data_IF_801372334517
#
_entry.id   IF_801372334517
#
_cell.length_a   1.000
_cell.length_b   1.000
_cell.length_c   1.000
_cell.angle_alpha   90.00
_cell.angle_beta   90.00
_cell.angle_gamma   90.00
#
_symmetry.space_group_name_H-M   'P 1'
#
loop_
_entity.id
_entity.type
_entity.pdbx_description
1 polymer ?
#
# COMPACT_ATOMS: atom_id res chain seq x y z
N UNK A 1 8.81 -4.49 3.76
CA UNK A 1 7.36 -4.01 4.52
C UNK A 1 6.24 -4.09 4.11
N UNK A 2 5.02 -4.32 3.99
CA UNK A 2 3.80 -4.02 3.77
C UNK A 2 2.76 -3.93 4.95
N UNK A 3 1.72 -2.69 4.62
CA UNK A 3 1.11 -2.06 5.42
C UNK A 3 -0.60 -2.29 5.13
N UNK A 4 -1.32 -2.87 5.28
CA UNK A 4 -2.94 -2.71 5.01
C UNK A 4 -3.36 -1.31 5.36
N UNK A 5 -4.69 -1.00 5.05
CA UNK A 5 -5.60 0.24 4.79
C UNK A 5 -5.78 0.47 6.54
N UNK A 6 -6.29 -0.74 6.91
CA UNK A 6 -6.44 -0.53 8.75
C UNK A 6 -5.10 -0.02 9.69
N UNK A 7 -3.82 -0.51 8.95
CA UNK A 7 -2.81 0.39 9.84
C UNK A 7 -2.69 1.84 9.95
N UNK A 8 -3.26 2.14 8.72
CA UNK A 8 -3.45 3.83 8.25
C UNK A 8 -4.41 4.48 8.45
N UNK A 9 -4.99 3.56 9.52
CA UNK A 9 -6.74 4.62 9.56
C UNK A 9 -6.52 5.76 10.41
N UNK A 10 -5.50 5.99 11.12
CA UNK A 10 -5.36 7.39 11.45
C UNK A 10 -4.04 7.93 11.73
N UNK A 11 -3.65 9.41 11.88
CA UNK A 11 -1.72 9.44 12.34
C UNK A 11 -1.60 8.90 13.78
N UNK A 12 -1.78 8.45 14.24
CA UNK A 12 -1.61 7.69 15.57
C UNK A 12 -1.10 6.16 15.18
N UNK A 13 -1.80 5.56 14.62
CA UNK A 13 -1.56 4.25 14.03
C UNK A 13 0.03 4.54 12.94
N UNK A 14 -0.61 5.90 12.10
CA UNK A 14 0.77 5.72 10.86
C UNK A 14 2.21 5.75 12.10
N UNK A 15 2.10 7.00 13.05
CA UNK A 15 2.93 6.96 13.60
C UNK A 15 3.67 5.54 14.80
N UNK A 16 2.95 4.61 15.19
CA UNK A 16 3.31 3.06 15.34
C UNK A 16 3.74 2.84 14.39
N UNK A 17 3.14 2.99 13.02
CA UNK A 17 4.16 1.93 12.03
C UNK A 17 5.59 2.49 11.81
N UNK A 18 5.72 3.79 12.11
CA UNK A 18 7.28 4.30 11.91
C UNK A 18 7.98 4.26 13.13
N UNK A 19 7.37 3.74 14.43
CA UNK A 19 8.11 3.25 15.49
C UNK A 19 8.82 2.00 14.75
N UNK A 20 7.55 0.90 14.45
CA UNK A 20 7.92 -0.79 14.26
C UNK A 20 9.23 -0.26 13.03
N UNK A 21 9.07 0.48 12.12
CA UNK A 21 9.74 0.80 11.08
C UNK A 21 11.63 0.76 11.24
N UNK A 22 11.33 1.70 12.76
CA UNK A 22 12.44 2.53 13.14
C UNK A 22 13.51 1.85 14.09
N UNK A 23 12.44 0.77 14.86
CA UNK A 23 12.87 -0.62 15.50
C UNK A 23 13.54 -1.61 14.39
N UNK A 24 13.15 -1.91 13.11
CA UNK A 24 13.84 -2.93 12.67
C UNK A 24 15.14 -2.05 11.83
N UNK A 25 15.47 -0.63 11.60
CA UNK A 25 15.87 0.08 11.16
C UNK A 25 17.59 -0.20 11.76
N UNK A 26 17.04 -0.15 13.04
CA UNK A 26 17.61 -0.36 14.09
C UNK A 26 19.15 -1.08 14.09
N UNK A 27 18.35 -2.99 13.52
CA UNK A 27 18.88 -3.78 13.36
C UNK A 27 20.01 -4.31 12.05
N UNK A 28 20.11 -2.93 11.19
CA UNK A 28 20.80 -2.71 10.23
C UNK A 28 20.42 -3.32 9.16
N UNK A 29 18.88 -3.00 8.74
CA UNK A 29 18.36 -3.74 7.77
C UNK A 29 17.60 -2.79 6.77
N UNK A 30 17.75 -3.08 5.64
CA UNK A 30 17.32 -2.43 4.16
C UNK A 30 16.10 -2.77 4.40
N UNK A 31 15.24 -1.84 4.43
CA UNK A 31 13.55 -1.25 4.21
C UNK A 31 13.00 -0.79 3.05
N UNK A 32 12.25 -1.46 2.51
CA UNK A 32 10.97 -0.59 1.46
C UNK A 32 9.99 -1.10 1.82
N UNK A 33 9.15 0.09 2.02
CA UNK A 33 7.47 0.21 2.55
C UNK A 33 7.04 -0.25 1.31
N UNK A 34 6.00 -1.03 1.43
CA UNK A 34 4.61 -0.81 0.38
C UNK A 34 3.19 -0.48 1.03
N UNK A 35 2.83 0.36 1.11
CA UNK A 35 1.37 1.35 1.52
C UNK A 35 -0.07 1.20 0.72
N UNK A 36 -0.98 0.41 1.39
CA UNK A 36 -1.75 0.50 0.62
C UNK A 36 -2.58 1.85 1.30
N UNK A 37 -4.08 2.20 0.70
CA UNK A 37 -4.38 3.88 1.33
C UNK A 37 -5.24 3.42 2.55
N UNK A 38 -5.39 4.41 3.28
CA UNK A 38 -6.34 4.75 4.88
C UNK A 38 -7.47 3.81 4.61
N UNK A 39 -7.90 3.25 5.49
CA UNK A 39 -9.00 2.45 5.72
C UNK A 39 -10.19 3.59 4.78
N UNK A 40 -11.02 3.02 4.21
CA UNK A 40 -12.15 2.91 3.21
C UNK A 40 -11.73 4.04 2.56
N UNK A 41 -10.45 4.24 2.02
CA UNK A 41 -10.52 5.62 1.19
C UNK A 41 -10.87 5.21 -0.20
N UNK A 42 -10.10 4.10 -0.49
CA UNK A 42 -10.44 3.53 -1.91
C UNK A 42 -11.85 3.76 -2.24
N UNK A 43 -11.90 2.63 -1.30
CA UNK A 43 -14.12 2.67 -1.43
C UNK A 43 -14.62 4.01 -1.55
N UNK A 44 -14.54 5.01 -0.52
CA UNK A 44 -14.86 6.23 -1.21
C UNK A 44 -14.72 6.87 -2.80
N UNK A 45 -13.33 6.67 -3.58
CA UNK A 45 -12.67 6.97 -4.28
C UNK A 45 -13.90 6.11 -5.45
N UNK A 46 -13.85 4.59 -5.39
CA UNK A 46 -15.01 4.14 -6.24
C UNK A 46 -16.36 4.78 -6.17
N UNK A 47 -17.00 5.26 -4.92
CA UNK A 47 -18.17 6.01 -5.01
C UNK A 47 -18.38 7.08 -5.56
N UNK A 48 -17.20 8.17 -5.51
CA UNK A 48 -16.62 9.59 -6.29
C UNK A 48 -17.18 8.97 -7.95
N UNK A 49 -16.42 8.18 -8.29
CA UNK A 49 -16.64 7.32 -9.87
C UNK A 49 -18.12 7.12 -9.95
N UNK A 50 -18.59 6.45 -9.22
CA UNK A 50 -20.16 6.12 -9.40
C UNK A 50 -21.25 7.13 -9.35
N UNK A 51 -20.93 8.03 -8.49
CA UNK A 51 -21.44 9.02 -8.41
C UNK A 51 -21.39 10.46 -9.35
N UNK A 52 -20.26 10.37 -10.04
CA UNK A 52 -20.01 10.97 -11.36
C UNK A 52 -20.53 10.36 -12.57
N UNK A 53 -20.61 9.06 -13.17
CA UNK A 53 -21.70 8.28 -13.98
C UNK A 53 -23.12 8.85 -13.80
N UNK A 54 -23.59 9.00 -12.21
CA UNK A 54 -25.13 9.28 -12.12
C UNK A 54 -25.44 11.11 -12.34
N UNK A 55 -23.88 11.65 -12.58
CA UNK A 55 -23.76 13.33 -12.68
C UNK A 55 -24.29 14.02 -11.77
N UNK A 56 -24.45 12.99 -10.48
CA UNK A 56 -23.97 13.65 -8.82
C UNK A 56 -22.57 14.64 -8.43
N UNK A 57 -22.12 15.44 -9.39
CA UNK A 57 -20.95 16.33 -8.86
C UNK A 57 -20.88 16.61 -7.48
N UNK A 58 -21.81 17.27 -6.80
CA UNK A 58 -22.07 17.61 -5.48
C UNK A 58 -21.69 16.87 -4.06
N UNK A 59 -22.67 15.82 -4.56
CA UNK A 59 -22.27 14.78 -4.11
C UNK A 59 -20.79 13.88 -4.04
N UNK A 60 -19.99 13.73 -5.15
CA UNK A 60 -18.92 13.46 -5.62
C UNK A 60 -17.73 14.48 -4.78
N UNK A 61 -18.19 15.61 -4.49
CA UNK A 61 -17.25 17.13 -3.83
C UNK A 61 -17.42 16.49 -2.66
N UNK A 62 -18.68 16.41 -2.24
CA UNK A 62 -18.58 15.99 -0.70
C UNK A 62 -17.77 14.52 -0.23
N UNK A 63 -17.68 13.51 -0.63
CA UNK A 63 -17.09 12.83 -0.75
C UNK A 63 -15.36 13.28 -0.96
N UNK A 64 -14.90 13.60 -1.86
CA UNK A 64 -13.58 14.40 -1.69
C UNK A 64 -13.45 15.48 -0.56
N UNK A 65 -14.18 15.76 0.10
CA UNK A 65 -14.02 16.86 1.51
C UNK A 65 -14.04 15.49 2.56
N UNK A 66 -14.72 14.82 3.00
CA UNK A 66 -14.53 14.34 3.47
C UNK A 66 -13.29 13.26 3.63
N UNK A 67 -12.74 12.58 2.31
CA UNK A 67 -11.29 12.07 2.59
C UNK A 67 -10.01 13.01 2.72
N UNK A 68 -9.89 14.61 2.06
CA UNK A 68 -9.32 15.53 2.33
C UNK A 68 -9.44 15.50 3.74
N UNK A 69 -10.36 15.66 4.60
CA UNK A 69 -10.47 15.69 6.37
C UNK A 69 -9.88 14.92 6.75
N UNK A 70 -10.05 13.65 6.47
CA UNK A 70 -9.49 12.36 6.49
C UNK A 70 -7.67 12.41 7.07
N UNK A 71 -7.46 12.92 5.81
CA UNK A 71 -5.96 12.63 5.65
C UNK A 71 -5.18 14.12 6.27
N UNK A 72 -5.89 15.07 6.38
CA UNK A 72 -5.73 16.41 6.87
C UNK A 72 -5.44 16.30 8.08
N UNK A 73 -6.39 15.70 8.61
CA UNK A 73 -6.33 15.12 10.71
C UNK A 73 -5.16 14.04 10.90
N UNK A 74 -4.89 13.77 10.05
CA UNK A 74 -3.56 12.34 9.96
C UNK A 74 -2.30 13.55 9.87
N UNK A 75 -1.97 14.20 8.74
CA UNK A 75 -0.98 15.06 8.70
C UNK A 75 -0.68 15.77 9.90
N UNK A 76 -1.87 16.46 10.40
CA UNK A 76 -1.51 17.30 11.66
C UNK A 76 -0.97 16.42 13.03
N UNK A 77 -1.36 15.02 12.87
CA UNK A 77 -0.93 13.96 14.17
C UNK A 77 0.41 13.83 13.86
N UNK A 78 1.22 13.79 12.78
CA UNK A 78 2.24 13.17 12.10
C UNK A 78 2.92 13.99 11.66
N UNK A 79 3.07 15.06 11.70
CA UNK A 79 3.71 16.34 11.29
C UNK A 79 4.36 16.99 12.15
N UNK A 80 5.02 17.52 12.28
CA UNK A 80 5.87 18.79 13.37
C UNK A 80 5.70 20.08 12.85
N UNK A 81 5.32 21.11 13.34
CA UNK A 81 5.23 22.84 12.84
C UNK A 81 6.05 23.20 11.85
N UNK A 82 7.71 22.71 12.40
CA UNK A 82 8.82 23.39 11.55
C UNK A 82 8.90 22.08 10.53
N UNK A 83 8.83 21.45 10.60
CA UNK A 83 9.76 20.19 9.85
C UNK A 83 8.73 19.39 8.35
N UNK A 84 7.66 19.73 8.56
CA UNK A 84 6.45 19.21 7.69
C UNK A 84 6.21 20.09 6.46
N UNK A 85 6.65 20.83 6.13
CA UNK A 85 6.46 21.63 5.32
C UNK A 85 6.44 21.30 3.83
N UNK A 86 6.97 20.90 3.21
CA UNK A 86 7.39 19.73 2.14
C UNK A 86 6.17 18.79 1.82
N UNK A 87 5.98 18.17 2.73
CA UNK A 87 4.97 17.09 2.24
C UNK A 87 3.77 17.50 2.49
N UNK A 88 3.25 18.66 3.47
CA UNK A 88 2.11 19.43 3.52
C UNK A 88 1.71 20.07 2.03
N UNK A 89 2.88 20.64 1.60
CA UNK A 89 2.26 21.45 -0.08
C UNK A 89 2.31 20.31 -1.16
N UNK A 90 3.37 19.04 -1.17
CA UNK A 90 3.16 17.91 -1.67
C UNK A 90 1.48 17.21 -1.75
N UNK A 91 0.96 17.51 -0.22
CA UNK A 91 -0.66 16.42 -0.28
C UNK A 91 -1.52 18.00 -0.56
N UNK A 92 -1.54 19.17 -1.05
CA UNK A 92 -2.54 20.82 -1.24
C UNK A 92 -2.15 20.42 -2.88
N UNK A 93 -0.88 20.07 -3.29
CA UNK A 93 -0.92 19.92 -5.36
C UNK A 93 -1.65 18.27 -5.44
N UNK A 94 -1.48 17.40 -4.52
CA UNK A 94 -2.33 16.17 -5.51
C UNK A 94 -3.68 16.07 -4.86
N UNK A 95 -4.01 17.14 -3.43
CA UNK A 95 -5.67 17.27 -4.34
C UNK A 95 -6.14 18.26 -4.64
N UNK A 96 -5.58 19.29 -4.97
CA UNK A 96 -5.74 20.64 -5.87
C UNK A 96 -5.75 19.37 -7.11
N UNK A 97 -4.63 18.34 -7.75
CA UNK A 97 -5.12 17.42 -8.82
C UNK A 97 -6.43 17.12 -9.03
N UNK A 98 -6.43 16.34 -7.57
CA UNK A 98 -7.58 15.07 -7.67
C UNK A 98 -9.05 15.68 -7.65
N UNK A 99 -9.34 17.23 -7.27
CA UNK A 99 -10.27 18.18 -7.22
C UNK A 99 -10.65 18.68 -8.76
N UNK A 100 -9.39 18.98 -9.41
CA UNK A 100 -9.74 19.37 -10.69
C UNK A 100 -10.30 18.18 -11.76
N UNK A 101 -9.57 17.25 -11.27
CA UNK A 101 -9.93 15.41 -12.23
C UNK A 101 -11.32 15.54 -12.07
N UNK A 102 -11.19 15.69 -10.57
CA UNK A 102 -13.18 15.29 -10.49
C UNK A 102 -14.50 16.57 -11.19
N UNK A 103 -13.76 17.67 -10.82
CA UNK A 103 -14.81 18.45 -11.42
C UNK A 103 -14.17 19.04 -13.39
N UNK A 104 -13.22 18.37 -13.40
CA UNK A 104 -13.41 18.55 -15.20
C UNK A 104 -13.87 17.13 -16.41
N UNK A 105 -13.18 15.84 -15.46
CA UNK A 105 -14.11 14.47 -15.82
C UNK A 105 -14.86 14.85 -16.39
N UNK A 106 -15.35 14.53 -17.79
CA UNK A 106 -16.49 14.47 -18.54
C UNK A 106 -16.76 13.46 -18.47
N UNK A 107 -18.48 13.57 -18.19
CA UNK A 107 -19.62 12.48 -17.60
C UNK A 107 -19.48 11.42 -18.86
N UNK A 108 -18.98 11.84 -20.08
CA UNK A 108 -19.71 10.50 -20.96
C UNK A 108 -18.37 9.51 -20.90
N UNK A 109 -16.93 9.63 -20.53
CA UNK A 109 -16.04 9.28 -20.56
C UNK A 109 -15.64 8.67 -19.25
N UNK A 110 -16.01 8.24 -18.46
CA UNK A 110 -15.62 7.09 -17.11
C UNK A 110 -15.19 5.84 -17.64
N UNK A 111 -14.14 6.04 -18.30
CA UNK A 111 -13.52 4.13 -18.44
C UNK A 111 -12.91 3.89 -17.36
N UNK A 112 -12.96 2.50 -17.49
CA UNK A 112 -12.11 1.67 -16.80
C UNK A 112 -10.75 2.62 -15.67
N UNK A 113 -10.05 2.87 -16.75
CA UNK A 113 -8.73 3.63 -17.07
C UNK A 113 -8.46 5.39 -16.48
N UNK A 114 -9.87 5.50 -16.38
CA UNK A 114 -10.19 6.80 -15.65
C UNK A 114 -10.41 6.38 -14.18
N UNK A 115 -11.07 5.37 -14.06
CA UNK A 115 -11.68 4.96 -12.23
C UNK A 115 -9.94 4.56 -11.85
N UNK A 116 -9.48 4.24 -12.61
CA UNK A 116 -7.86 3.38 -12.07
C UNK A 116 -6.97 4.37 -11.63
N UNK A 117 -7.09 5.76 -12.42
CA UNK A 117 -6.51 6.94 -12.13
C UNK A 117 -6.89 7.84 -10.93
N UNK A 118 -8.50 7.46 -10.88
CA UNK A 118 -8.91 8.15 -9.63
C UNK A 118 -8.46 7.28 -8.47
N UNK A 119 -8.92 6.45 -8.48
CA UNK A 119 -8.57 5.22 -7.04
C UNK A 119 -6.82 5.50 -6.32
N UNK A 120 -5.77 5.28 -7.36
CA UNK A 120 -4.68 5.43 -7.45
C UNK A 120 -4.22 6.80 -6.34
N UNK A 121 -5.38 7.80 -6.46
CA UNK A 121 -4.80 8.88 -5.11
C UNK A 121 -4.69 8.18 -3.67
N UNK A 122 -5.96 7.26 -3.46
CA UNK A 122 -5.60 6.84 -2.30
C UNK A 122 -4.15 6.50 -1.75
N UNK A 123 -3.55 5.86 -2.25
CA UNK A 123 -2.08 5.18 -2.09
C UNK A 123 -1.50 6.47 -2.28
N UNK A 124 -1.73 7.07 -3.13
CA UNK A 124 -0.18 8.24 -3.52
C UNK A 124 -0.36 9.30 -1.76
N UNK A 125 -1.68 9.86 -1.40
CA UNK A 125 -1.46 9.75 -0.31
C UNK A 125 -1.08 9.59 1.15
N UNK A 126 -1.31 8.64 1.01
CA UNK A 126 -0.70 7.58 2.18
C UNK A 126 0.52 7.37 1.99
N UNK A 127 1.51 7.13 1.63
CA UNK A 127 2.80 7.53 1.09
C UNK A 127 3.78 8.52 1.62
N UNK A 128 2.74 9.89 1.68
CA UNK A 128 3.31 10.73 2.07
C UNK A 128 2.98 11.26 3.46
N UNK A 129 2.23 11.01 3.89
CA UNK A 129 1.74 10.77 5.53
C UNK A 129 3.15 9.98 6.12
N UNK A 130 3.33 8.17 5.84
CA UNK A 130 3.92 7.54 6.17
C UNK A 130 5.36 8.51 6.25
N UNK A 131 5.92 9.19 5.11
CA UNK A 131 6.91 9.18 4.63
C UNK A 131 7.24 10.77 5.94
N UNK A 132 6.37 11.25 5.96
CA UNK A 132 6.78 12.30 7.18
C UNK A 132 6.55 11.73 8.22
N UNK A 133 6.09 10.46 8.73
CA UNK A 133 6.06 10.12 9.77
C UNK A 133 7.31 9.19 10.33
N UNK A 134 8.06 8.82 9.05
CA UNK A 134 9.26 8.15 9.03
C UNK A 134 10.64 9.13 9.16
N UNK A 135 10.72 10.11 9.02
CA UNK A 135 11.29 11.56 8.56
C UNK A 135 11.25 12.50 9.79
N UNK A 136 10.22 12.13 10.80
CA UNK A 136 9.82 12.88 12.20
C UNK A 136 10.57 11.64 13.42
N UNK A 137 10.48 10.68 12.89
CA UNK A 137 11.17 9.60 13.53
C UNK A 137 12.45 9.42 14.33
N UNK A 138 13.12 10.26 12.95
CA UNK A 138 14.60 10.15 12.44
C UNK A 138 14.97 9.37 11.54
N UNK A 139 14.02 9.11 10.48
CA UNK A 139 13.93 7.68 9.35
C UNK A 139 14.00 8.35 8.05
N UNK A 140 15.16 8.44 7.18
CA UNK A 140 15.10 9.17 6.22
C UNK A 140 13.75 8.92 5.51
N UNK A 141 12.96 8.95 4.60
CA UNK A 141 12.38 8.22 3.58
C UNK A 141 11.68 9.05 2.80
N UNK A 142 11.04 8.41 1.36
CA UNK A 142 11.03 8.91 0.55
C UNK A 142 10.01 8.24 -0.59
N UNK A 143 9.17 9.18 -0.78
CA UNK A 143 7.79 8.72 -1.69
C UNK A 143 7.75 8.15 -2.81
N UNK A 144 7.56 6.75 -3.35
CA UNK A 144 7.85 6.16 -4.17
C UNK A 144 6.33 6.26 -5.30
N UNK A 145 5.87 6.46 -6.37
CA UNK A 145 4.98 6.05 -7.20
C UNK A 145 4.82 4.91 -7.97
N UNK A 146 4.55 3.85 -7.71
CA UNK A 146 4.29 2.05 -8.10
C UNK A 146 3.84 2.36 -9.67
N UNK A 147 3.00 3.46 -10.21
CA UNK A 147 2.98 3.66 -11.60
C UNK A 147 4.20 4.23 -12.11
N UNK A 148 5.57 4.72 -11.41
CA UNK A 148 6.26 4.85 -12.31
C UNK A 148 7.45 3.86 -12.65
N UNK A 149 7.22 2.55 -12.10
CA UNK A 149 7.83 1.14 -11.92
C UNK A 149 7.34 -0.11 -12.01
N UNK A 150 6.64 -0.42 -11.59
CA UNK A 150 5.58 -1.74 -11.85
C UNK A 150 4.69 -1.90 -13.33
N UNK A 151 5.25 -2.45 -14.08
CA UNK A 151 4.48 -3.28 -15.68
C UNK A 151 3.41 -3.35 -15.00
N UNK A 152 2.16 -3.33 -15.67
CA UNK A 152 1.12 -3.93 -15.83
C UNK A 152 0.35 -4.50 -16.87
N UNK A 153 -0.34 -5.20 -17.51
CA UNK A 153 -1.16 -5.41 -18.48
C UNK A 153 -2.45 -4.79 -18.29
N UNK A 154 -2.72 -4.35 -19.45
CA UNK A 154 -4.05 -3.16 -20.27
C UNK A 154 -5.26 -3.25 -19.31
N UNK A 155 -5.60 -4.49 -18.43
CA UNK A 155 -6.74 -4.76 -18.05
C UNK A 155 -7.13 -3.98 -16.62
N UNK A 156 -7.37 -2.93 -16.73
CA UNK A 156 -7.81 -2.12 -15.69
C UNK A 156 -8.82 -2.48 -14.70
N UNK A 157 -8.81 -1.82 -13.75
CA UNK A 157 -9.45 -2.44 -12.35
C UNK A 157 -8.91 -3.42 -11.93
N UNK A 158 -8.05 -4.93 -12.68
CA UNK A 158 -8.07 -5.70 -12.81
C UNK A 158 -6.45 -6.16 -13.12
N UNK A 159 -5.42 -5.09 -13.37
CA UNK A 159 -4.32 -5.58 -13.60
C UNK A 159 -3.48 -6.60 -13.56
N UNK A 160 -3.07 -7.50 -14.33
CA UNK A 160 -1.71 -8.37 -13.98
C UNK A 160 -0.33 -7.31 -13.73
N UNK A 161 0.73 -7.70 -12.68
CA UNK A 161 1.68 -7.41 -12.67
C UNK A 161 2.50 -8.00 -13.61
N UNK A 162 3.21 -7.38 -14.58
CA UNK A 162 4.33 -7.89 -15.94
C UNK A 162 5.56 -8.40 -14.39
N UNK A 163 6.43 -9.61 -15.05
CA UNK A 163 7.54 -9.68 -14.62
C UNK A 163 8.56 -9.10 -14.63
N UNK A 164 8.50 -7.35 -15.34
CA UNK A 164 9.02 -6.26 -16.10
C UNK A 164 8.89 -5.10 -15.14
N UNK A 165 10.26 -4.63 -14.39
CA UNK A 165 10.19 -3.20 -13.48
C UNK A 165 11.01 -2.31 -14.51
N UNK A 166 10.49 -1.35 -14.40
CA UNK A 166 11.28 0.14 -15.06
C UNK A 166 12.91 -0.21 -14.64
N UNK A 167 13.35 -0.76 -15.41
CA UNK A 167 14.96 -1.41 -14.88
C UNK A 167 15.92 0.03 -14.54
N UNK A 168 15.00 0.91 -15.11
CA UNK A 168 16.16 2.42 -14.93
C UNK A 168 15.86 3.03 -13.72
N UNK A 169 14.24 3.12 -12.96
CA UNK A 169 14.39 3.25 -12.28
C UNK A 169 14.51 2.68 -10.82
N UNK A 170 14.31 1.22 -11.01
CA UNK A 170 15.31 0.42 -10.30
C UNK A 170 16.87 1.20 -9.87
N UNK A 171 17.53 1.22 -11.09
CA UNK A 171 18.99 1.23 -10.64
C UNK A 171 19.44 2.80 -10.23
N UNK A 172 18.32 3.94 -10.72
CA UNK A 172 18.52 4.70 -10.74
C UNK A 172 18.05 5.82 -9.48
N UNK A 173 16.74 5.16 -8.62
CA UNK A 173 16.29 5.51 -7.74
C UNK A 173 15.81 4.16 -6.46
N UNK A 174 15.44 3.47 -6.62
CA UNK A 174 15.21 2.51 -5.53
C UNK A 174 16.71 1.97 -5.18
N UNK A 175 17.11 1.26 -6.06
CA UNK A 175 18.61 0.79 -5.27
C UNK A 175 19.72 1.80 -4.68
N UNK A 176 20.00 2.88 -5.61
CA UNK A 176 20.15 4.60 -4.17
C UNK A 176 20.05 4.58 -3.33
N UNK A 177 18.57 4.73 -3.06
CA UNK A 177 17.73 5.52 -2.15
C UNK A 177 18.17 4.36 -0.81
N UNK A 178 18.18 3.14 -0.74
CA UNK A 178 18.43 2.14 0.08
C UNK A 178 19.84 1.90 0.12
N UNK A 179 20.87 2.17 -1.26
CA UNK A 179 22.30 2.27 -0.33
C UNK A 179 22.91 3.39 0.44
N UNK A 180 21.61 4.92 0.28
CA UNK A 180 22.22 5.60 1.53
C UNK A 180 21.18 5.55 2.41
N UNK A 181 20.56 3.95 3.17
CA UNK A 181 19.66 4.42 4.20
C UNK A 181 18.46 5.22 4.40
N UNK A 182 17.73 5.68 2.78
CA UNK A 182 16.60 6.19 2.78
C UNK A 182 15.66 5.21 2.12
N UNK A 183 14.85 5.20 3.12
CA UNK A 183 13.33 4.12 3.44
C UNK A 183 12.69 4.41 2.16
N UNK A 184 12.29 3.88 0.95
CA UNK A 184 11.10 3.98 0.17
C UNK A 184 10.30 3.74 0.49
N UNK A 185 9.34 4.79 0.48
CA UNK A 185 7.71 4.40 0.70
C UNK A 185 6.75 4.20 -0.74
N UNK A 186 6.78 3.09 -1.29
CA UNK A 186 6.30 2.86 -2.47
C UNK A 186 4.34 2.52 -2.24
N UNK A 187 3.67 2.99 -3.11
CA UNK A 187 2.36 2.46 -3.37
C UNK A 187 2.19 1.44 -3.49
N UNK A 188 1.04 1.10 -2.83
CA UNK A 188 0.82 -0.51 -3.41
C UNK A 188 -0.12 0.03 -4.28
N UNK A 189 -1.43 -1.44 -4.50
CA UNK A 189 -2.50 -1.50 -5.48
C UNK A 189 -2.08 -1.31 -6.64
N UNK A 190 -0.93 -0.26 -7.44
CA UNK A 190 -1.55 0.34 -8.63
C UNK A 190 0.16 -0.02 -9.11
N UNK A 191 -0.29 0.22 -10.49
CA UNK A 191 1.21 -0.09 -12.14
C UNK A 191 0.82 0.98 -12.84
N UNK A 192 1.41 0.46 -14.03
CA UNK A 192 1.49 1.27 -15.41
C UNK A 192 1.11 -0.17 -16.98
N UNK A 193 0.33 0.29 -17.16
CA UNK A 193 0.08 -0.46 -18.92
C UNK A 193 0.88 -0.16 -19.33
N UNK A 194 1.20 -0.87 -20.35
CA UNK A 194 2.36 -0.21 -21.77
C UNK A 194 2.39 0.55 -23.04
N UNK A 195 0.66 1.43 -22.26
CA UNK A 195 0.76 3.23 -22.94
C UNK A 195 1.26 4.08 -22.04
N UNK A 196 1.47 4.06 -20.81
CA UNK A 196 1.76 4.76 -19.36
C UNK A 196 0.58 5.23 -18.79
N UNK A 197 -0.76 4.14 -19.13
CA UNK A 197 -1.67 4.59 -17.91
C UNK A 197 -1.85 4.19 -16.51
N UNK A 198 -2.09 4.84 -16.01
CA UNK A 198 -1.83 4.04 -14.43
C UNK A 198 -3.27 3.53 -14.48
N UNK A 199 -2.59 1.98 -13.53
CA UNK A 199 -4.09 0.39 -13.47
C UNK A 199 -3.66 0.38 -12.26
N UNK A 200 -4.56 -0.66 -11.57
CA UNK A 200 -5.08 -0.75 -10.33
C UNK A 200 -5.14 -2.63 -10.51
N UNK A 201 -4.22 -3.25 -9.40
CA UNK A 201 -4.39 -4.53 -9.66
C UNK A 201 -5.58 -5.43 -8.71
N UNK A 202 -6.55 -4.59 -8.64
CA UNK A 202 -7.58 -5.34 -8.04
C UNK A 202 -7.37 -5.83 -6.30
N UNK A 203 -8.08 -7.01 -6.14
CA UNK A 203 -7.97 -7.06 -4.75
C UNK A 203 -6.92 -8.36 -4.34
N UNK A 204 -6.25 -7.13 -3.19
CA UNK A 204 -5.02 -7.80 -2.58
C UNK A 204 -3.54 -7.13 -3.37
N UNK A 205 -3.98 -6.21 -4.22
CA UNK A 205 -3.17 -5.31 -5.29
C UNK A 205 -2.33 -5.26 -4.34
N UNK A 206 -1.64 -4.41 -2.83
CA UNK A 206 -0.84 -4.04 -2.39
C UNK A 206 0.08 -5.39 -2.00
N UNK A 207 -0.91 -6.67 -1.55
CA UNK A 207 0.60 -7.47 -1.69
C UNK A 207 1.19 -8.05 -2.66
N UNK A 208 0.33 -7.82 -3.87
CA UNK A 208 0.95 -8.42 -4.92
C UNK A 208 2.55 -7.41 -5.32
N UNK A 209 2.07 -5.86 -4.98
CA UNK A 209 3.25 -4.83 -5.51
C UNK A 209 4.45 -5.18 -4.72
N UNK A 210 4.53 -5.75 -3.28
CA UNK A 210 5.23 -5.97 -2.37
C UNK A 210 6.08 -7.37 -2.83
N UNK A 211 5.43 -8.12 -2.77
CA UNK A 211 6.00 -9.64 -3.49
C UNK A 211 7.04 -9.49 -4.98
N UNK A 212 5.93 -8.55 -5.61
CA UNK A 212 6.60 -8.40 -7.20
C UNK A 212 8.24 -7.89 -6.65
N UNK A 213 7.89 -6.36 -6.06
CA UNK A 213 9.12 -5.77 -5.63
C UNK A 213 10.66 -6.35 -4.73
N UNK A 214 9.71 -7.41 -4.33
CA UNK A 214 10.23 -8.06 -3.12
C UNK A 214 11.33 -9.25 -4.34
N UNK A 215 10.95 -9.69 -5.01
CA UNK A 215 11.46 -10.75 -6.08
C UNK A 215 12.17 -10.06 -6.74
N UNK A 216 12.14 -8.60 -7.48
CA UNK A 216 12.60 -7.89 -8.04
C UNK A 216 14.51 -7.28 -7.52
N UNK A 217 13.93 -6.83 -6.22
CA UNK A 217 15.02 -6.77 -5.48
C UNK A 217 15.96 -7.27 -4.56
N UNK A 218 15.55 -8.94 -5.13
CA UNK A 218 16.52 -10.14 -4.29
C UNK A 218 16.29 -9.82 -3.20
N UNK A 219 15.35 -9.58 -2.45
CA UNK A 219 14.95 -9.59 -0.83
C UNK A 219 15.19 -10.70 -0.47
N UNK A 220 15.09 -10.06 1.20
CA UNK A 220 15.57 -11.54 1.84
C UNK A 220 14.31 -12.16 3.04
N UNK A 221 13.49 -11.21 2.72
CA UNK A 221 12.19 -11.40 3.23
C UNK A 221 10.95 -10.57 3.25
N UNK A 222 10.20 -10.53 2.84
CA UNK A 222 8.48 -9.87 2.71
C UNK A 222 8.19 -10.18 4.55
N UNK A 223 7.36 -8.84 5.29
CA UNK A 223 6.61 -8.52 6.12
C UNK A 223 5.27 -8.14 5.45
N UNK A 224 4.68 -9.08 5.98
CA UNK A 224 2.99 -8.35 5.49
C UNK A 224 2.48 -8.43 6.78
N UNK A 225 2.38 -6.93 7.56
CA UNK A 225 1.72 -6.34 8.53
C UNK A 225 0.29 -6.23 8.56
N UNK A 226 -0.37 -6.93 9.10
CA UNK A 226 -1.87 -7.18 9.39
C UNK A 226 -2.32 -6.94 10.67
N UNK A 227 -3.53 -6.18 10.83
CA UNK A 227 -4.43 -6.41 12.18
C UNK A 227 -4.65 -7.35 12.99
N UNK A 228 -4.44 -8.76 12.27
CA UNK A 228 -4.28 -10.24 12.94
C UNK A 228 -2.72 -10.79 12.99
N UNK A 229 -2.81 -11.80 13.86
CA UNK A 229 -1.27 -12.37 14.37
C UNK A 229 -0.81 -13.16 12.79
N UNK A 230 -1.69 -13.88 12.23
CA UNK A 230 -1.14 -14.95 11.62
C UNK A 230 -2.51 -15.65 11.03
N UNK A 231 -2.13 -16.65 10.65
CA UNK A 231 -2.91 -17.54 10.17
C UNK A 231 -3.32 -18.31 11.12
N UNK A 232 -4.91 -18.91 11.47
CA UNK A 232 -5.36 -19.82 12.53
C UNK A 232 -5.84 -21.11 11.93
N UNK A 233 -5.87 -22.18 12.25
CA UNK A 233 -6.90 -23.36 11.61
C UNK A 233 -8.58 -23.30 11.71
N UNK A 234 -8.93 -22.08 12.41
CA UNK A 234 -10.08 -21.49 12.54
C UNK A 234 -10.44 -19.75 12.70
N UNK A 235 -11.18 -19.36 12.48
CA UNK A 235 -11.83 -18.05 12.27
C UNK A 235 -11.57 -17.66 14.06
N UNK A 236 -10.29 -16.79 14.22
CA UNK A 236 -10.13 -16.34 16.00
C UNK A 236 -11.25 -15.50 16.40
N UNK A 237 -12.17 -14.90 15.90
CA UNK A 237 -13.22 -13.78 15.96
C UNK A 237 -14.28 -14.39 16.76
N UNK A 238 -14.44 -15.70 15.73
CA UNK A 238 -15.38 -16.71 15.75
C UNK A 238 -15.37 -18.32 16.80
N UNK A 239 -14.11 -18.84 16.99
CA UNK A 239 -13.61 -19.73 17.59
C UNK A 239 -12.30 -18.77 18.23
N UNK A 240 -12.52 -18.81 20.05
CA UNK A 240 -11.77 -18.38 20.56
C UNK A 240 -10.37 -19.56 20.78
N UNK A 241 -10.84 -20.77 20.89
CA UNK A 241 -10.06 -22.12 20.83
C UNK A 241 -9.05 -22.12 19.83
N UNK A 242 -9.30 -21.13 18.44
CA UNK A 242 -8.00 -20.97 17.21
C UNK A 242 -6.49 -20.86 17.23
N UNK A 243 -5.91 -22.12 17.27
CA UNK A 243 -4.48 -22.29 17.41
C UNK A 243 -3.72 -21.38 16.03
N UNK A 244 -2.77 -20.60 16.41
CA UNK A 244 -2.42 -20.01 15.65
C UNK A 244 -1.34 -20.67 14.80
N UNK A 245 -1.05 -20.95 13.46
CA UNK A 245 0.22 -21.88 12.51
C UNK A 245 1.58 -20.34 12.76
N UNK A 246 2.36 -21.42 13.52
CA UNK A 246 3.72 -20.28 13.28
C UNK A 246 4.44 -20.45 12.41
N UNK A 247 4.45 -21.82 11.81
CA UNK A 247 5.16 -21.81 9.80
C UNK A 247 3.58 -22.59 9.20
N UNK A 248 4.16 -22.61 7.98
CA UNK A 248 2.81 -22.56 7.28
C UNK A 248 4.10 -22.83 5.45
N UNK A 249 4.25 -24.08 5.06
CA UNK A 249 4.25 -24.09 3.53
C UNK A 249 3.45 -23.09 3.07
N UNK A 250 4.18 -22.91 1.48
CA UNK A 250 3.69 -21.95 0.45
C UNK A 250 2.07 -22.87 -0.33
N UNK A 251 2.25 -24.05 0.09
CA UNK A 251 1.28 -24.37 -0.56
C UNK A 251 0.01 -24.44 0.44
N UNK A 252 0.68 -25.16 2.07
CA UNK A 252 -0.89 -24.83 2.92
C UNK A 252 -1.36 -23.37 2.73
N UNK A 253 -0.74 -22.25 2.61
CA UNK A 253 -1.07 -20.75 3.17
C UNK A 253 -1.50 -20.36 1.83
N UNK A 254 -1.57 -20.67 0.89
CA UNK A 254 -2.36 -20.66 -1.03
C UNK A 254 -3.79 -21.40 -0.79
N UNK A 255 -3.52 -22.83 0.01
CA UNK A 255 -4.94 -23.02 -0.02
C UNK A 255 -5.77 -22.68 0.96
N UNK A 256 -4.97 -22.51 2.24
CA UNK A 256 -6.04 -21.41 3.13
C UNK A 256 -6.61 -20.11 2.52
N UNK A 257 -5.72 -19.52 2.16
CA UNK A 257 -6.12 -17.89 1.21
C UNK A 257 -7.12 -18.36 0.34
N UNK A 258 -7.27 -19.12 -0.45
CA UNK A 258 -7.77 -19.63 -1.24
C UNK A 258 -9.10 -20.27 -0.64
N UNK A 259 -9.39 -21.16 0.22
CA UNK A 259 -10.91 -21.51 1.33
C UNK A 259 -11.15 -19.99 2.37
N UNK A 260 -10.61 -18.87 1.80
CA UNK A 260 -11.33 -17.42 2.42
C UNK A 260 -10.64 -17.39 3.80
N UNK A 261 -9.28 -17.77 4.19
CA UNK A 261 -8.55 -16.96 4.60
C UNK A 261 -8.06 -15.98 4.38
N UNK A 262 -8.87 -14.85 4.98
CA UNK A 262 -8.34 -13.11 4.30
C UNK A 262 -7.19 -12.64 5.32
N UNK A 263 -6.38 -13.63 4.94
CA UNK A 263 -4.84 -12.95 6.18
C UNK A 263 -4.31 -12.62 4.70
N UNK A 264 -3.71 -13.25 3.80
CA UNK A 264 -2.33 -12.98 2.54
C UNK A 264 -3.65 -13.38 1.26
N UNK A 265 -3.13 -12.34 0.27
CA UNK A 265 -4.02 -12.65 -1.06
C UNK A 265 -3.01 -13.86 -1.69
N UNK A 266 -4.16 -14.89 -2.01
CA UNK A 266 -3.16 -16.17 -2.44
C UNK A 266 -2.00 -16.03 -3.79
N UNK A 267 -2.70 -14.65 -4.19
CA UNK A 267 -1.98 -14.91 -5.19
C UNK A 267 -0.08 -14.03 -5.40
N UNK A 268 -0.45 -13.23 -3.88
CA UNK A 268 0.75 -12.85 -3.71
C UNK A 268 1.62 -13.85 -3.35
N UNK A 269 1.27 -14.74 -3.13
CA UNK A 269 2.56 -15.85 -2.71
C UNK A 269 3.11 -16.24 -4.07
N UNK A 270 2.58 -16.36 -5.07
CA UNK A 270 3.67 -16.89 -5.94
C UNK A 270 4.69 -16.00 -6.44
N UNK A 271 4.61 -15.07 -6.42
CA UNK A 271 6.05 -14.36 -7.47
C UNK A 271 7.20 -14.78 -6.44
N UNK A 272 7.74 -14.89 -5.12
CA UNK A 272 8.47 -14.82 -4.37
C UNK A 272 8.37 -16.68 -3.88
N UNK A 273 7.79 -17.20 -4.54
CA UNK A 273 7.78 -18.91 -4.39
C UNK A 273 9.21 -19.43 -5.00
N UNK A 274 9.40 -18.80 -6.37
CA UNK A 274 10.67 -19.24 -7.09
C UNK A 274 11.88 -19.33 -5.95
N UNK A 275 12.23 -17.85 -5.70
CA UNK A 275 13.23 -17.55 -5.13
C UNK A 275 13.11 -18.14 -4.01
N UNK A 276 12.20 -18.58 -3.04
CA UNK A 276 12.37 -19.18 -1.74
C UNK A 276 12.22 -17.62 -0.60
N UNK A 277 11.48 -16.95 -1.31
CA UNK A 277 12.14 -15.76 -0.19
C UNK A 277 10.50 -15.86 0.78
N UNK A 278 11.07 -15.72 2.18
CA UNK A 278 10.27 -15.96 3.44
C UNK A 278 9.23 -15.18 3.20
N UNK A 279 7.24 -15.11 3.98
CA UNK A 279 7.02 -14.42 4.34
C UNK A 279 6.42 -14.44 5.42
N UNK A 280 6.57 -13.53 6.24
CA UNK A 280 6.46 -13.31 7.52
C UNK A 280 4.97 -12.30 7.93
N UNK A 281 3.98 -12.86 8.17
CA UNK A 281 3.11 -12.52 8.50
C UNK A 281 3.05 -11.87 9.98
N UNK A 282 2.61 -10.81 10.32
CA UNK A 282 2.68 -10.19 11.48
C UNK A 282 1.84 -8.77 11.96
N UNK A 283 1.57 -8.83 12.99
CA UNK A 283 0.34 -7.79 13.79
C UNK A 283 1.12 -6.56 13.81
N UNK A 284 0.78 -5.75 13.10
CA UNK A 284 1.27 -4.32 13.59
C UNK A 284 0.74 -3.76 14.62
N UNK A 285 -0.48 -4.38 15.66
CA UNK A 285 -1.17 -3.76 16.84
C UNK A 285 -0.04 -5.11 17.92
N UNK A 286 0.87 -5.88 17.42
CA UNK A 286 1.41 -6.86 18.68
C UNK A 286 2.58 -7.27 17.84
N UNK A 287 3.70 -5.60 17.59
CA UNK A 287 4.59 -6.33 16.94
C UNK A 287 5.94 -6.84 17.14
N UNK A 288 5.82 -7.36 18.71
CA UNK A 288 6.84 -7.93 18.69
C UNK A 288 6.33 -9.80 19.01
N UNK A 289 5.21 -9.89 18.52
CA UNK A 289 4.70 -11.44 18.25
C UNK A 289 5.18 -11.88 17.22
N UNK A 290 5.76 -13.17 16.92
CA UNK A 290 6.22 -13.97 16.02
C UNK A 290 5.17 -14.33 15.09
N UNK A 291 3.98 -14.26 14.49
CA UNK A 291 3.21 -14.56 13.63
C UNK A 291 3.03 -15.62 13.25
N UNK A 292 2.98 -15.75 12.02
CA UNK A 292 3.19 -16.56 10.88
C UNK A 292 4.30 -16.58 9.66
N UNK A 293 4.90 -17.73 9.70
CA UNK A 293 6.19 -18.09 8.34
C UNK A 293 5.63 -18.40 7.69
N UNK A 294 5.64 -18.57 6.35
CA UNK A 294 5.44 -18.89 5.03
C UNK A 294 6.54 -19.00 4.20
N UNK A 295 7.22 -20.32 4.02
CA UNK A 295 8.37 -21.10 4.00
C UNK A 295 8.71 -22.06 3.04
#
# INVERSE_FOLDING_TARGET
MKFGGAAFANGNNILNIAKIVKDYKKRNRDIVIVASAMEGVTDKLFLIGELLKKKQLKKALNILHIIKKQHISALKIVSRKEEGIRIEIEMIKLFSQLENYVKNISMKDITPARIDFLVSFGERFVIRLVTEALERSGVPAYPIDASNILATTHNFGNAIPLPRIKQNYLDQILTPLVKRNIVPVVTGYIGYSGDGCTTTLGRGGSDLTATFLANFLDAQAIYLWKDVLGFYNDDPHKNKKATLFEKLSYDKAEKLAKNGAKVVYYKAILPVRKKRIPIYVRSYLKPQERGTTIS
#
